data_IF_201460005375
#
_entry.id   IF_201460005375
#
_cell.length_a   1.000
_cell.length_b   1.000
_cell.length_c   1.000
_cell.angle_alpha   90.00
_cell.angle_beta   90.00
_cell.angle_gamma   90.00
#
_symmetry.space_group_name_H-M   'P 1'
#
loop_
_entity.id
_entity.type
_entity.pdbx_description
1 polymer ?
#
# COMPACT_ATOMS: atom_id res chain seq x y z
N UNK A 1 -28.37 18.46 10.26
CA UNK A 1 -27.33 17.50 10.40
C UNK A 1 -25.74 18.37 10.77
N UNK A 2 -24.68 17.70 11.04
CA UNK A 2 -23.30 18.57 11.45
C UNK A 2 -22.65 18.44 9.97
N UNK A 3 -21.52 19.15 9.65
CA UNK A 3 -21.25 19.59 8.64
C UNK A 3 -20.24 18.21 7.88
N UNK A 4 -20.40 17.72 6.76
CA UNK A 4 -19.34 16.91 6.30
C UNK A 4 -17.99 17.24 7.09
N UNK A 5 -17.34 17.93 7.27
CA UNK A 5 -15.73 18.18 7.71
C UNK A 5 -15.66 17.86 9.49
N UNK A 6 -17.04 18.14 10.01
CA UNK A 6 -17.28 17.79 11.44
C UNK A 6 -17.30 16.40 11.26
N UNK A 7 -18.13 15.90 10.70
CA UNK A 7 -18.01 14.78 10.53
C UNK A 7 -16.98 13.58 10.34
N UNK A 8 -16.48 13.82 9.40
CA UNK A 8 -14.88 13.29 9.02
C UNK A 8 -13.93 13.28 9.78
N UNK A 9 -13.64 14.79 10.43
CA UNK A 9 -13.05 15.07 11.46
C UNK A 9 -12.84 14.24 12.82
N UNK A 10 -14.38 13.89 13.36
CA UNK A 10 -14.54 13.33 14.76
C UNK A 10 -14.48 11.68 13.98
N UNK A 11 -14.67 11.23 12.94
CA UNK A 11 -14.06 9.85 12.65
C UNK A 11 -12.34 9.64 12.22
N UNK A 12 -11.63 10.91 12.03
CA UNK A 12 -10.18 10.69 11.92
C UNK A 12 -10.17 10.54 13.37
N UNK A 13 -10.26 11.76 14.27
CA UNK A 13 -9.75 11.82 15.91
C UNK A 13 -10.13 10.49 16.38
N UNK A 14 -11.14 9.49 16.12
CA UNK A 14 -11.82 8.66 16.69
C UNK A 14 -10.27 7.32 16.55
N UNK A 15 -10.15 7.50 14.84
CA UNK A 15 -9.15 6.52 14.51
C UNK A 15 -7.88 6.23 14.83
N UNK A 16 -7.58 7.37 16.18
CA UNK A 16 -6.21 7.27 16.61
C UNK A 16 -6.35 6.44 17.92
N UNK A 17 -6.87 5.98 18.29
CA UNK A 17 -7.60 4.99 19.19
C UNK A 17 -7.46 3.63 18.64
N UNK A 18 -6.50 2.79 18.96
CA UNK A 18 -6.74 0.93 17.93
C UNK A 18 -7.99 0.58 18.16
N UNK A 19 -8.69 0.33 19.37
CA UNK A 19 -9.53 0.14 19.85
C UNK A 19 -10.64 0.50 20.02
N UNK A 20 -11.02 1.77 19.27
CA UNK A 20 -12.09 2.25 19.11
C UNK A 20 -12.87 1.71 17.84
N UNK A 21 -13.99 1.04 18.13
CA UNK A 21 -14.63 0.48 17.21
C UNK A 21 -16.16 1.78 16.61
N UNK A 22 -16.39 2.10 15.65
CA UNK A 22 -17.16 2.47 14.90
C UNK A 22 -18.82 2.28 14.89
N UNK A 23 -19.63 3.21 15.87
CA UNK A 23 -21.05 2.95 15.38
C UNK A 23 -21.74 4.17 14.66
N UNK A 24 -22.50 3.52 14.49
CA UNK A 24 -23.83 4.42 13.53
C UNK A 24 -23.32 5.54 12.38
N UNK A 25 -22.45 4.57 12.10
CA UNK A 25 -22.04 5.25 10.51
C UNK A 25 -23.36 5.45 8.87
N UNK A 26 -23.49 4.43 9.47
CA UNK A 26 -25.01 4.35 8.15
C UNK A 26 -25.83 5.49 8.44
N UNK A 27 -26.07 5.95 9.60
CA UNK A 27 -26.57 7.55 9.88
C UNK A 27 -25.68 8.62 9.22
N UNK A 28 -24.73 8.61 8.50
CA UNK A 28 -23.75 9.57 7.83
C UNK A 28 -24.21 9.30 6.74
N UNK A 29 -24.90 8.76 6.03
CA UNK A 29 -26.03 8.69 4.45
C UNK A 29 -27.08 9.17 4.36
N UNK A 30 -27.59 9.47 5.79
CA UNK A 30 -28.75 10.34 5.98
C UNK A 30 -28.41 12.01 5.68
N UNK A 31 -27.17 12.39 5.27
CA UNK A 31 -26.77 13.65 5.21
C UNK A 31 -26.37 14.40 3.90
N UNK A 32 -27.28 15.26 3.47
CA UNK A 32 -27.42 15.54 1.98
C UNK A 32 -25.59 16.78 1.99
N UNK A 33 -25.49 17.14 2.81
CA UNK A 33 -24.32 17.63 2.69
C UNK A 33 -23.21 16.78 2.50
N UNK A 34 -22.67 15.64 2.26
CA UNK A 34 -21.99 14.60 2.28
C UNK A 34 -22.24 14.30 0.76
N UNK A 35 -23.30 13.88 0.32
CA UNK A 35 -23.79 13.94 -1.04
C UNK A 35 -22.67 15.12 -2.23
N UNK A 36 -23.33 16.43 -1.79
CA UNK A 36 -22.79 17.71 -2.16
C UNK A 36 -21.50 18.04 -1.88
N UNK A 37 -20.91 17.15 -1.52
CA UNK A 37 -19.39 17.07 -1.23
C UNK A 37 -18.81 16.22 -1.85
N UNK A 38 -19.37 14.98 -2.32
CA UNK A 38 -19.04 13.46 -2.54
C UNK A 38 -19.52 13.83 -4.62
N UNK A 39 -20.51 14.71 -4.47
CA UNK A 39 -20.53 15.34 -6.11
C UNK A 39 -19.38 16.31 -6.45
N UNK A 40 -18.94 17.43 -5.82
CA UNK A 40 -17.52 17.64 -5.83
C UNK A 40 -16.56 17.43 -5.90
N UNK A 41 -16.34 16.08 -5.02
CA UNK A 41 -15.34 15.24 -5.04
C UNK A 41 -14.88 15.01 -6.55
N UNK A 42 -16.63 14.55 -7.73
CA UNK A 42 -16.35 13.55 -8.73
C UNK A 42 -16.17 14.35 -10.21
N UNK A 43 -17.36 15.62 -9.58
CA UNK A 43 -17.91 16.13 -10.99
C UNK A 43 -16.76 16.53 -11.92
N UNK A 44 -15.48 16.97 -11.22
CA UNK A 44 -14.21 17.18 -12.32
C UNK A 44 -13.02 16.00 -12.77
N UNK A 45 -13.64 14.83 -12.37
CA UNK A 45 -12.83 13.88 -13.08
C UNK A 45 -13.09 13.40 -14.17
N UNK A 46 -12.22 12.71 -14.82
CA UNK A 46 -12.57 12.36 -16.13
C UNK A 46 -13.01 10.70 -16.27
N UNK A 47 -14.22 10.37 -17.05
CA UNK A 47 -14.89 9.21 -16.94
C UNK A 47 -16.34 9.44 -16.14
N UNK A 48 -16.79 10.75 -15.87
CA UNK A 48 -17.85 11.21 -14.83
C UNK A 48 -18.83 11.11 -15.83
N UNK A 49 -18.48 11.66 -16.96
CA UNK A 49 -19.53 11.49 -18.59
C UNK A 49 -20.14 9.97 -19.18
N UNK A 50 -19.09 9.16 -18.48
CA UNK A 50 -19.34 7.98 -19.09
C UNK A 50 -20.22 6.70 -18.18
N UNK A 51 -21.28 6.46 -19.02
CA UNK A 51 -22.77 5.72 -18.61
C UNK A 51 -22.13 4.56 -18.19
N UNK A 52 -22.85 4.45 -16.46
CA UNK A 52 -23.30 2.55 -15.89
C UNK A 52 -23.91 2.09 -16.85
N UNK A 53 -24.60 1.05 -16.38
CA UNK A 53 -25.18 0.05 -16.70
C UNK A 53 -26.81 0.20 -17.10
N UNK A 54 -27.37 1.70 -15.72
CA UNK A 54 -28.39 2.10 -15.79
C UNK A 54 -28.53 3.33 -16.84
N UNK A 55 -27.44 4.00 -17.88
CA UNK A 55 -27.54 4.90 -18.72
C UNK A 55 -26.98 6.34 -18.16
N UNK A 56 -27.58 6.37 -17.28
CA UNK A 56 -27.35 7.64 -16.58
C UNK A 56 -26.05 8.61 -16.36
N UNK A 57 -25.89 9.65 -16.63
CA UNK A 57 -24.54 10.60 -16.11
C UNK A 57 -24.30 11.90 -15.17
N UNK A 58 -23.89 12.25 -15.18
CA UNK A 58 -23.54 13.65 -13.71
C UNK A 58 -24.88 14.60 -14.60
N UNK A 59 -25.30 14.51 -15.59
CA UNK A 59 -26.05 15.48 -16.25
C UNK A 59 -26.98 15.82 -15.30
N UNK A 60 -27.58 14.36 -15.27
CA UNK A 60 -29.10 14.58 -14.09
C UNK A 60 -28.71 14.96 -12.73
N UNK A 61 -27.72 15.27 -11.98
CA UNK A 61 -27.58 15.74 -11.00
C UNK A 61 -28.58 16.61 -10.08
N UNK A 62 -29.19 16.73 -8.86
CA UNK A 62 -30.44 17.55 -8.28
C UNK A 62 -30.24 17.24 -6.85
N UNK A 63 -30.84 17.99 -6.29
CA UNK A 63 -31.05 18.07 -4.78
C UNK A 63 -32.24 17.28 -4.65
N UNK A 64 -33.30 16.70 -5.66
CA UNK A 64 -34.50 16.40 -5.56
C UNK A 64 -33.56 14.64 -5.76
N UNK A 65 -32.89 14.43 -6.71
CA UNK A 65 -31.97 12.98 -6.71
C UNK A 65 -31.20 12.80 -5.60
N UNK A 66 -30.87 13.21 -4.83
CA UNK A 66 -29.85 13.37 -3.71
C UNK A 66 -31.19 12.53 -2.56
N UNK A 67 -32.23 13.32 -2.65
CA UNK A 67 -33.31 13.07 -1.46
C UNK A 67 -33.69 11.53 -1.70
N UNK A 68 -33.96 11.04 -2.82
CA UNK A 68 -34.64 9.91 -3.42
C UNK A 68 -33.54 8.81 -3.03
N UNK A 69 -32.29 8.81 -3.19
CA UNK A 69 -30.84 8.25 -2.78
C UNK A 69 -30.64 8.07 -1.29
N UNK A 70 -30.93 9.07 -0.49
CA UNK A 70 -31.27 9.14 1.00
C UNK A 70 -32.26 8.68 1.21
N UNK A 71 -33.98 8.32 0.98
CA UNK A 71 -34.58 8.09 1.04
C UNK A 71 -34.48 6.39 0.58
N UNK A 72 -34.26 6.07 -0.33
CA UNK A 72 -33.48 4.72 -0.37
C UNK A 72 -32.47 4.40 0.31
N UNK A 73 -31.54 5.10 0.90
CA UNK A 73 -30.92 4.27 2.03
C UNK A 73 -31.28 4.57 3.53
N UNK A 74 -32.59 5.33 3.96
CA UNK A 74 -32.59 5.14 5.11
C UNK A 74 -33.84 4.29 4.92
N UNK A 75 -34.84 3.40 4.22
CA UNK A 75 -35.45 2.48 4.69
C UNK A 75 -34.95 0.88 3.94
N UNK A 76 -33.44 0.88 3.61
CA UNK A 76 -32.60 -0.02 3.08
C UNK A 76 -33.05 -0.78 1.56
N UNK A 77 -34.00 -0.08 1.14
CA UNK A 77 -34.10 -0.28 -0.13
C UNK A 77 -33.51 -0.36 -1.08
N UNK A 78 -32.42 0.25 -0.81
CA UNK A 78 -31.54 0.73 -1.86
C UNK A 78 -30.43 -0.21 -2.43
N UNK A 79 -29.93 -0.81 -3.80
CA UNK A 79 -29.64 -1.89 -4.50
C UNK A 79 -28.70 -1.12 -5.65
N UNK A 80 -27.03 -1.32 -5.49
CA UNK A 80 -26.14 -1.17 -6.15
C UNK A 80 -26.60 -1.61 -7.46
N UNK A 81 -26.36 -0.84 -8.29
CA UNK A 81 -26.14 -1.07 -9.74
C UNK A 81 -25.28 -2.33 -10.82
N UNK A 82 -25.22 -3.48 -11.36
CA UNK A 82 -24.29 -3.93 -11.61
C UNK A 82 -23.36 -3.15 -12.45
N UNK A 83 -21.92 -2.95 -12.29
CA UNK A 83 -21.22 -2.29 -13.15
C UNK A 83 -21.13 -2.54 -14.59
N UNK A 84 -20.98 -1.77 -15.58
CA UNK A 84 -21.38 -1.98 -17.03
C UNK A 84 -19.45 -1.96 -17.00
N UNK A 85 -19.28 -3.17 -17.76
CA UNK A 85 -17.78 -3.88 -18.26
C UNK A 85 -17.11 -3.51 -19.60
N UNK A 86 -16.32 -2.79 -19.37
CA UNK A 86 -15.39 -2.18 -20.64
C UNK A 86 -13.82 -2.68 -20.69
N UNK A 87 -13.14 -2.69 -21.70
CA UNK A 87 -11.65 -3.41 -21.61
C UNK A 87 -10.93 -1.92 -21.84
N UNK A 88 -9.24 -2.27 -20.95
CA UNK A 88 -8.46 -1.13 -21.57
C UNK A 88 -7.45 -1.63 -22.29
N UNK A 89 -6.47 -1.34 -23.01
CA UNK A 89 -5.54 -2.50 -23.59
C UNK A 89 -4.35 -2.45 -22.48
N UNK A 90 -3.55 -3.03 -22.25
CA UNK A 90 -2.33 -3.14 -21.25
C UNK A 90 -1.45 -2.66 -22.42
N UNK A 91 0.20 -2.45 -22.22
CA UNK A 91 1.31 -1.79 -22.73
C UNK A 91 1.65 -3.90 -23.65
N UNK A 92 1.16 -4.77 -22.55
CA UNK A 92 1.60 -5.80 -23.67
C UNK A 92 0.49 -6.78 -24.52
N UNK A 93 -0.48 -5.46 -24.59
CA UNK A 93 -1.03 -6.40 -25.69
C UNK A 93 -2.59 -7.23 -25.02
N UNK A 94 -2.44 -7.20 -23.64
CA UNK A 94 -3.87 -7.76 -22.79
C UNK A 94 -4.90 -7.13 -22.55
N UNK A 95 -5.76 -7.27 -22.60
CA UNK A 95 -6.85 -6.35 -21.92
C UNK A 95 -7.12 -6.77 -21.10
N UNK A 96 -7.48 -5.21 -20.21
CA UNK A 96 -7.66 -5.23 -18.28
C UNK A 96 -8.51 -4.82 -18.14
N UNK A 97 -10.02 -5.55 -17.71
CA UNK A 97 -11.38 -5.46 -17.49
C UNK A 97 -11.76 -4.05 -16.46
N UNK A 98 -11.96 -3.23 -16.84
CA UNK A 98 -12.45 -1.98 -15.98
C UNK A 98 -14.59 -2.06 -15.69
N UNK A 99 -14.50 -1.71 -14.54
CA UNK A 99 -16.14 -1.64 -13.83
C UNK A 99 -16.90 0.21 -14.41
N UNK A 100 -17.64 -0.07 -15.11
CA UNK A 100 -18.28 1.61 -14.31
C UNK A 100 -19.49 1.69 -13.75
N UNK A 101 -19.37 1.63 -12.84
CA UNK A 101 -20.50 2.00 -11.70
C UNK A 101 -21.13 3.20 -11.99
N UNK A 102 -22.52 3.19 -11.81
CA UNK A 102 -23.78 4.15 -12.37
C UNK A 102 -23.70 5.13 -11.50
N UNK A 103 -24.01 6.16 -11.92
CA UNK A 103 -23.76 7.32 -11.16
C UNK A 103 -24.03 7.83 -10.06
N UNK A 104 -25.42 7.01 -9.55
CA UNK A 104 -25.92 7.48 -8.49
C UNK A 104 -24.90 6.20 -7.57
N UNK A 105 -24.39 5.36 -7.58
CA UNK A 105 -23.71 4.48 -7.11
C UNK A 105 -21.91 5.40 -6.74
N UNK A 106 -21.85 5.86 -7.77
CA UNK A 106 -20.73 6.86 -7.70
C UNK A 106 -20.43 7.97 -6.54
N UNK A 107 -21.66 8.49 -6.24
CA UNK A 107 -22.10 9.26 -5.43
C UNK A 107 -22.27 8.41 -4.21
N UNK A 108 -22.74 7.41 -3.89
CA UNK A 108 -22.63 6.83 -2.28
C UNK A 108 -21.55 5.83 -2.24
N UNK A 109 -20.71 5.77 -3.23
CA UNK A 109 -19.69 5.42 -3.36
C UNK A 109 -18.28 6.32 -2.87
N UNK A 110 -18.51 6.98 -3.10
CA UNK A 110 -17.69 8.15 -2.68
C UNK A 110 -17.88 8.82 -1.07
N UNK A 111 -19.38 8.77 -0.83
CA UNK A 111 -19.50 9.12 0.60
C UNK A 111 -18.62 7.78 1.24
N UNK A 112 -18.61 6.76 1.17
CA UNK A 112 -18.26 5.30 2.00
C UNK A 112 -16.69 5.55 1.77
N UNK A 113 -15.83 6.12 0.33
CA UNK A 113 -14.73 6.05 0.48
C UNK A 113 -14.17 7.06 1.40
N UNK A 114 -14.99 8.85 1.34
CA UNK A 114 -14.60 9.71 2.52
C UNK A 114 -14.38 9.01 3.78
N UNK A 115 -15.66 8.50 4.39
CA UNK A 115 -15.38 8.05 5.32
C UNK A 115 -14.64 6.83 6.00
N UNK A 116 -14.19 5.74 4.95
CA UNK A 116 -13.61 4.60 5.39
C UNK A 116 -11.69 5.54 5.26
N UNK A 117 -11.81 6.26 4.51
CA UNK A 117 -10.49 6.94 4.40
C UNK A 117 -10.26 7.96 5.57
N UNK A 118 -11.35 8.40 6.16
CA UNK A 118 -11.05 8.99 7.42
C UNK A 118 -10.96 7.79 8.79
N UNK A 119 -11.49 7.03 8.79
CA UNK A 119 -11.19 6.16 9.84
C UNK A 119 -9.95 4.87 9.49
N UNK A 120 -9.46 5.28 8.37
CA UNK A 120 -8.02 4.18 8.43
C UNK A 120 -6.94 4.80 7.95
N UNK A 121 -6.70 6.04 7.66
CA UNK A 121 -5.70 6.48 6.64
C UNK A 121 -4.69 6.61 8.20
N UNK A 122 -5.10 7.03 9.09
CA UNK A 122 -4.18 7.35 10.28
C UNK A 122 -3.76 5.73 10.87
N UNK A 123 -4.19 4.85 10.42
CA UNK A 123 -4.49 3.25 10.95
C UNK A 123 -3.07 2.66 10.06
N UNK A 124 -2.94 3.33 8.74
CA UNK A 124 -2.44 2.15 7.92
C UNK A 124 -0.52 2.52 8.22
N UNK A 125 -0.10 1.39 8.32
CA UNK A 125 1.14 1.58 8.10
C UNK A 125 1.97 2.63 6.91
N UNK A 126 3.09 3.14 7.53
CA UNK A 126 4.10 3.99 6.43
C UNK A 126 4.47 3.73 5.44
N UNK A 127 4.72 2.31 5.24
CA UNK A 127 5.08 1.68 4.12
C UNK A 127 4.18 1.30 3.08
N UNK A 128 3.25 1.80 3.35
CA UNK A 128 2.13 1.55 2.23
C UNK A 128 1.73 2.92 1.59
N UNK A 129 1.71 3.07 0.06
CA UNK A 129 1.71 4.14 -0.65
C UNK A 129 0.59 4.19 -1.77
N UNK A 130 0.06 3.02 -2.13
CA UNK A 130 -0.69 3.81 -3.22
C UNK A 130 -2.10 3.90 -2.35
N UNK A 131 -2.87 4.50 -3.54
CA UNK A 131 -4.53 4.90 -3.31
C UNK A 131 -4.48 5.97 -2.00
N UNK A 132 -3.26 6.56 -1.70
CA UNK A 132 -3.69 7.06 -0.15
C UNK A 132 -3.42 8.80 -0.27
N UNK A 133 -3.85 9.45 0.19
CA UNK A 133 -4.00 10.82 0.31
C UNK A 133 -2.50 11.34 0.58
N UNK A 134 -2.03 12.34 -0.42
CA UNK A 134 -0.41 12.53 -0.10
C UNK A 134 0.49 11.86 -0.26
N UNK A 135 0.47 10.73 -1.24
CA UNK A 135 1.16 9.51 -1.23
C UNK A 135 1.30 9.37 -2.48
N UNK A 136 2.24 8.53 -3.05
CA UNK A 136 2.42 8.76 -4.88
C UNK A 136 3.21 7.16 -4.84
N UNK A 137 3.31 7.08 -6.25
CA UNK A 137 4.43 6.29 -6.43
C UNK A 137 5.99 6.97 -5.92
N UNK A 138 6.20 7.95 -6.34
CA UNK A 138 7.58 9.07 -6.14
C UNK A 138 7.47 8.70 -4.78
N UNK A 139 6.44 9.42 -3.65
CA UNK A 139 7.19 8.79 -2.27
C UNK A 139 7.45 7.28 -1.72
N UNK A 140 7.12 6.52 -2.59
CA UNK A 140 7.51 5.04 -2.28
C UNK A 140 9.00 4.44 -2.89
N UNK A 141 9.15 5.40 -3.78
CA UNK A 141 10.50 5.22 -4.35
C UNK A 141 11.39 5.92 -3.34
N UNK A 142 11.23 7.40 -3.42
CA UNK A 142 12.25 8.05 -2.22
C UNK A 142 12.15 7.39 -0.35
N UNK A 143 11.32 6.39 -0.51
CA UNK A 143 11.48 5.85 0.89
C UNK A 143 11.98 4.72 0.37
N UNK A 144 11.87 3.98 -0.67
CA UNK A 144 13.17 2.72 -1.05
C UNK A 144 14.38 3.42 -0.92
N UNK A 145 14.57 5.00 -1.81
CA UNK A 145 15.94 5.18 -2.10
C UNK A 145 16.53 5.72 -0.91
N UNK A 146 16.04 5.98 0.14
CA UNK A 146 16.02 6.43 1.86
C UNK A 146 16.90 4.99 2.84
N UNK A 147 15.82 4.22 2.50
CA UNK A 147 15.66 2.86 3.82
C UNK A 147 16.44 1.75 2.89
N UNK A 148 16.48 1.73 2.10
CA UNK A 148 17.10 0.13 1.40
C UNK A 148 18.74 0.59 1.47
N UNK A 149 19.17 1.18 1.98
CA UNK A 149 20.68 1.46 2.18
C UNK A 149 21.10 0.02 2.54
N UNK A 150 22.48 -0.71 1.83
CA UNK A 150 23.30 -1.75 1.89
C UNK A 150 22.82 -2.87 1.75
N UNK A 151 21.43 -2.88 1.14
CA UNK A 151 20.33 -4.31 1.07
C UNK A 151 21.45 -4.56 -0.51
N UNK A 152 21.16 -6.33 0.14
CA UNK A 152 21.92 -7.02 -0.49
C UNK A 152 20.86 -8.14 -1.97
N UNK A 153 19.86 -8.43 -1.32
CA UNK A 153 18.54 -9.04 -2.06
C UNK A 153 17.52 -8.18 -2.01
N UNK A 154 17.04 -8.23 -2.94
CA UNK A 154 15.27 -7.35 -3.38
C UNK A 154 14.40 -8.77 -3.60
N UNK A 155 13.21 -8.90 -2.97
CA UNK A 155 11.96 -9.69 -3.07
C UNK A 155 11.23 -8.91 -3.68
N UNK A 156 10.75 -8.98 -5.32
CA UNK A 156 9.80 -8.16 -5.65
C UNK A 156 8.72 -8.72 -5.70
N UNK A 157 7.46 -8.50 -5.37
CA UNK A 157 6.09 -9.50 -5.15
C UNK A 157 5.40 -8.73 -5.95
N UNK A 158 4.32 -9.76 -6.61
CA UNK A 158 3.11 -9.48 -7.21
C UNK A 158 1.80 -10.11 -6.68
N UNK A 159 0.97 -9.60 -6.44
CA UNK A 159 -0.58 -10.60 -6.64
C UNK A 159 -1.49 -11.15 -7.18
N UNK A 160 -1.72 -12.19 -7.51
CA UNK A 160 -1.72 -12.31 -8.75
C UNK A 160 -3.37 -12.39 -8.63
N UNK A 161 -3.74 -11.26 -10.11
CA UNK A 161 -5.17 -10.55 -10.06
C UNK A 161 -6.25 -9.93 -8.78
N UNK A 162 -4.95 -9.42 -8.14
CA UNK A 162 -5.33 -9.09 -6.68
C UNK A 162 -7.03 -8.60 -6.25
N UNK A 163 -7.41 -7.70 -7.75
CA UNK A 163 -8.59 -6.91 -7.91
C UNK A 163 -9.65 -8.12 -7.64
N UNK A 164 -9.45 -9.12 -8.20
CA UNK A 164 -10.49 -9.93 -9.23
C UNK A 164 -10.78 -11.11 -8.01
N UNK A 165 -9.53 -11.07 -7.19
CA UNK A 165 -9.34 -12.30 -6.52
C UNK A 165 -9.26 -12.14 -4.21
N UNK A 166 -9.80 -10.71 -4.54
CA UNK A 166 -10.38 -10.51 -2.50
C UNK A 166 -11.26 -11.04 -2.43
N UNK A 167 -11.04 -11.97 -1.62
CA UNK A 167 -12.19 -12.46 -0.86
C UNK A 167 -13.10 -11.63 0.00
N UNK A 168 -14.76 -12.00 -0.62
CA UNK A 168 -15.33 -10.95 -0.01
C UNK A 168 -15.72 -11.13 2.01
N UNK A 169 -15.25 -11.92 2.51
CA UNK A 169 -15.94 -12.48 3.83
C UNK A 169 -14.59 -12.13 4.55
N UNK A 170 -13.38 -12.68 4.29
CA UNK A 170 -11.92 -12.01 4.80
C UNK A 170 -12.45 -10.61 4.77
N UNK A 171 -12.39 -9.87 3.48
CA UNK A 171 -12.63 -8.29 3.56
C UNK A 171 -13.45 -8.13 4.65
N UNK A 172 -15.09 -8.46 4.61
CA UNK A 172 -16.05 -8.16 5.25
C UNK A 172 -15.73 -8.15 6.98
N UNK A 173 -14.80 -9.32 7.22
CA UNK A 173 -14.13 -9.87 8.82
C UNK A 173 -12.96 -8.77 8.99
N UNK A 174 -12.48 -8.20 8.24
CA UNK A 174 -11.05 -7.45 8.45
C UNK A 174 -12.09 -5.80 8.76
N UNK A 175 -12.88 -5.65 7.85
CA UNK A 175 -14.18 -4.21 8.31
C UNK A 175 -14.34 -4.32 9.85
N UNK A 176 -15.01 -5.57 10.02
CA UNK A 176 -15.66 -5.37 11.14
C UNK A 176 -14.67 -5.81 12.63
N UNK A 177 -13.48 -5.63 12.42
CA UNK A 177 -12.74 -5.47 13.63
C UNK A 177 -12.75 -4.18 13.95
N UNK A 178 -13.09 -2.93 12.93
CA UNK A 178 -13.13 -1.63 13.78
C UNK A 178 -14.76 -1.51 13.69
N UNK A 179 -15.22 -1.66 12.54
CA UNK A 179 -16.77 -1.20 12.07
C UNK A 179 -17.91 -2.29 12.64
N UNK A 180 -18.96 -1.80 13.56
CA UNK A 180 -19.52 -2.09 14.80
C UNK A 180 -21.05 -1.85 14.04
N UNK A 181 -20.81 -1.04 12.87
CA UNK A 181 -22.36 -1.15 12.44
C UNK A 181 -22.82 -2.22 11.02
N UNK A 182 -23.65 -3.13 11.45
CA UNK A 182 -23.90 -3.66 10.79
C UNK A 182 -24.83 -3.30 9.32
N UNK A 183 -25.42 -1.89 9.63
CA UNK A 183 -26.21 -1.44 8.28
C UNK A 183 -25.25 -1.20 7.31
N UNK A 184 -23.83 -0.40 7.55
CA UNK A 184 -22.54 -0.15 7.18
C UNK A 184 -22.37 -1.26 6.57
N UNK A 185 -21.64 -2.66 7.04
CA UNK A 185 -21.63 -3.57 6.63
C UNK A 185 -22.03 -4.23 5.40
N UNK A 186 -23.51 -4.37 5.82
CA UNK A 186 -24.43 -4.82 5.00
C UNK A 186 -24.06 -3.92 3.96
N UNK A 187 -24.65 -2.57 3.58
CA UNK A 187 -24.22 -1.61 2.24
C UNK A 187 -22.95 -2.03 1.57
N UNK A 188 -21.51 -2.50 2.14
CA UNK A 188 -20.51 -2.71 1.27
C UNK A 188 -21.00 -3.69 1.49
N UNK A 189 -21.12 -5.10 1.22
CA UNK A 189 -21.36 -6.28 0.85
C UNK A 189 -22.49 -6.42 -0.27
N UNK A 190 -23.34 -5.55 -0.39
CA UNK A 190 -24.20 -5.15 -1.23
C UNK A 190 -23.40 -4.50 -2.59
N UNK A 191 -22.82 -3.49 -2.24
CA UNK A 191 -21.59 -3.14 -3.50
C UNK A 191 -20.58 -4.42 -4.14
N UNK A 192 -20.67 -5.38 -2.80
CA UNK A 192 -18.85 -6.27 -3.24
C UNK A 192 -19.71 -7.17 -4.81
N UNK A 193 -20.71 -7.39 -4.25
CA UNK A 193 -21.85 -9.18 -4.76
C UNK A 193 -23.09 -8.19 -5.88
N UNK A 194 -22.75 -6.64 -6.23
CA UNK A 194 -23.62 -6.27 -7.25
C UNK A 194 -23.35 -6.36 -8.68
N UNK A 195 -22.03 -7.41 -8.99
CA UNK A 195 -21.98 -8.01 -10.46
C UNK A 195 -21.55 -7.08 -10.78
N UNK A 196 -21.19 -7.54 -12.61
CA UNK A 196 -21.03 -6.75 -13.73
C UNK A 196 -21.94 -7.06 -14.96
N UNK A 197 -22.28 -6.07 -15.98
CA UNK A 197 -22.93 -6.27 -17.33
C UNK A 197 -21.61 -6.19 -18.02
N UNK A 198 -21.56 -7.55 -18.97
CA UNK A 198 -20.85 -7.46 -20.10
C UNK A 198 -21.78 -8.31 -21.60
N UNK A 199 -21.47 -7.34 -22.42
CA UNK A 199 -22.13 -7.79 -23.69
C UNK A 199 -23.85 -7.87 -23.70
N UNK A 200 -24.68 -7.36 -22.70
CA UNK A 200 -26.00 -7.67 -21.68
C UNK A 200 -26.03 -8.28 -21.03
N UNK A 201 -24.91 -9.06 -21.05
CA UNK A 201 -25.17 -10.90 -20.30
C UNK A 201 -24.60 -10.55 -18.94
N UNK A 202 -25.82 -10.48 -17.48
CA UNK A 202 -25.32 -10.14 -16.06
C UNK A 202 -24.42 -11.46 -15.40
N UNK A 203 -23.39 -10.91 -14.91
CA UNK A 203 -22.03 -11.78 -14.27
C UNK A 203 -22.30 -11.43 -12.46
N UNK A 204 -22.63 -12.78 -12.15
CA UNK A 204 -22.41 -12.62 -10.67
C UNK A 204 -20.89 -11.75 -10.15
N UNK A 205 -20.55 -11.20 -9.14
CA UNK A 205 -19.26 -11.77 -8.30
C UNK A 205 -19.20 -12.21 -7.26
N UNK A 206 -18.52 -13.05 -6.99
CA UNK A 206 -18.52 -13.83 -5.97
C UNK A 206 -17.22 -13.70 -5.08
N UNK A 207 -16.36 -13.10 -5.50
CA UNK A 207 -14.58 -12.45 -5.64
C UNK A 207 -14.54 -11.16 -5.82
N UNK A 208 -13.60 -10.25 -5.60
CA UNK A 208 -12.78 -9.27 -6.02
C UNK A 208 -13.58 -8.23 -5.81
N UNK A 209 -13.12 -7.19 -5.93
CA UNK A 209 -13.58 -5.35 -5.96
C UNK A 209 -13.85 -5.35 -7.64
N UNK A 210 -14.86 -4.60 -8.27
CA UNK A 210 -14.71 -4.22 -9.63
C UNK A 210 -13.15 -2.89 -9.80
N UNK A 211 -12.87 -3.39 -10.69
CA UNK A 211 -11.53 -2.22 -10.83
C UNK A 211 -12.75 -1.27 -11.83
N UNK A 212 -12.03 -0.30 -10.84
CA UNK A 212 -12.72 1.24 -11.43
C UNK A 212 -13.81 1.66 -10.37
N UNK A 213 -14.13 0.95 -9.61
CA UNK A 213 -15.37 1.55 -8.35
C UNK A 213 -14.56 2.24 -7.25
N UNK A 214 -15.06 3.25 -7.06
CA UNK A 214 -14.82 4.33 -6.18
C UNK A 214 -14.17 3.99 -4.78
N UNK A 215 -14.98 2.88 -4.23
CA UNK A 215 -14.24 2.54 -3.32
C UNK A 215 -13.17 1.34 -3.30
N UNK A 216 -13.34 0.36 -4.59
CA UNK A 216 -12.57 -0.65 -4.39
C UNK A 216 -10.68 -0.21 -4.15
N UNK A 217 -10.02 0.91 -4.41
CA UNK A 217 -8.96 1.24 -3.66
C UNK A 217 -8.18 1.42 -2.22
N UNK A 218 -9.95 1.92 -1.56
CA UNK A 218 -9.43 2.20 0.00
C UNK A 218 -9.46 0.93 0.77
N UNK A 219 -10.73 -0.41 -0.28
CA UNK A 219 -10.73 -1.26 0.35
C UNK A 219 -9.61 -2.45 0.24
N UNK A 220 -8.95 -2.40 -0.87
CA UNK A 220 -8.23 -2.97 -1.50
C UNK A 220 -6.49 -2.87 -0.18
N UNK A 221 -6.61 -1.40 0.04
CA UNK A 221 -5.51 -1.26 1.25
C UNK A 221 -6.21 -1.41 2.10
N UNK A 222 -6.80 -1.79 3.11
CA UNK A 222 -7.54 -1.81 3.99
C UNK A 222 -7.61 -3.96 4.11
N UNK A 223 -7.73 -4.36 3.24
CA UNK A 223 -7.55 -5.52 3.18
C UNK A 223 -5.54 -5.99 3.40
N UNK A 224 -4.64 -5.08 2.43
CA UNK A 224 -3.65 -5.18 2.58
C UNK A 224 -2.47 -5.03 3.52
N UNK A 225 -3.22 -3.92 4.37
CA UNK A 225 -3.12 -3.41 5.64
C UNK A 225 -2.27 -5.03 6.77
N UNK A 226 -3.27 -6.00 6.53
CA UNK A 226 -2.78 -6.81 6.99
C UNK A 226 -1.50 -7.62 6.42
N UNK A 227 -1.47 -7.67 5.79
CA UNK A 227 0.01 -7.78 5.09
C UNK A 227 1.19 -6.96 5.67
N UNK A 228 0.81 -5.07 5.73
CA UNK A 228 1.67 -4.16 6.22
C UNK A 228 2.16 -4.71 7.36
N UNK A 229 1.08 -5.00 8.56
CA UNK A 229 1.26 -5.19 9.76
C UNK A 229 2.17 -6.56 9.99
N UNK A 230 1.73 -7.74 9.06
CA UNK A 230 2.62 -8.81 9.42
C UNK A 230 4.29 -8.37 9.00
N UNK A 231 4.31 -8.14 8.11
CA UNK A 231 5.69 -7.75 7.45
C UNK A 231 6.11 -6.38 8.31
N UNK A 232 5.73 -5.64 9.19
CA UNK A 232 6.12 -5.29 10.60
C UNK A 232 6.12 -5.74 11.95
N UNK A 233 5.77 -6.61 11.76
CA UNK A 233 5.88 -7.57 13.34
C UNK A 233 7.22 -8.81 12.67
N UNK A 234 6.95 -8.96 11.29
CA UNK A 234 8.68 -9.97 10.60
C UNK A 234 9.31 -9.55 10.95
N UNK A 235 9.58 -8.39 10.41
CA UNK A 235 10.85 -7.21 10.96
C UNK A 235 11.37 -7.30 12.04
N UNK A 236 10.38 -7.06 12.83
CA UNK A 236 11.04 -6.69 14.55
C UNK A 236 11.66 -8.13 14.77
N UNK A 237 11.26 -9.68 14.42
CA UNK A 237 11.21 -10.59 15.03
C UNK A 237 12.89 -10.95 14.14
N UNK A 238 13.04 -10.44 12.68
CA UNK A 238 14.05 -11.35 12.12
C UNK A 238 15.28 -10.26 12.13
N UNK A 239 15.07 -8.83 12.35
CA UNK A 239 16.23 -8.18 12.49
C UNK A 239 17.19 -8.30 13.66
N UNK A 240 18.48 -8.36 13.51
CA UNK A 240 19.49 -8.74 14.59
C UNK A 240 20.50 -7.76 14.18
N UNK A 241 21.15 -7.60 15.72
CA UNK A 241 22.58 -6.92 15.99
C UNK A 241 22.22 -5.27 16.01
N UNK A 242 23.19 -4.77 16.19
CA UNK A 242 23.09 -3.13 15.98
C UNK A 242 24.02 -2.30 15.19
N UNK A 243 25.01 -3.04 14.60
CA UNK A 243 25.57 -2.74 13.76
C UNK A 243 26.27 -3.73 13.28
N UNK A 244 26.96 -4.13 11.71
CA UNK A 244 27.70 -4.79 11.10
C UNK A 244 29.29 -4.99 11.76
N UNK A 245 29.59 -5.75 11.86
CA UNK A 245 31.32 -5.87 11.86
C UNK A 245 31.72 -5.02 10.81
N UNK A 246 33.10 -4.52 11.65
CA UNK A 246 33.91 -3.88 10.51
C UNK A 246 34.90 -4.96 9.98
N UNK A 247 34.99 -4.73 8.78
CA UNK A 247 35.50 -5.71 7.66
C UNK A 247 37.63 -5.57 8.48
N UNK A 248 37.61 -6.98 8.18
CA UNK A 248 38.98 -6.58 9.06
C UNK A 248 40.24 -5.97 8.38
N UNK A 249 40.56 -6.21 6.59
CA UNK A 249 41.03 -5.50 5.92
C UNK A 249 40.66 -4.27 5.72
N UNK A 250 39.76 -3.76 5.94
CA UNK A 250 39.37 -2.00 6.00
C UNK A 250 39.93 -1.69 7.49
N UNK A 251 39.62 -2.41 8.83
CA UNK A 251 40.31 -2.47 10.00
C UNK A 251 41.88 -1.83 10.35
N UNK A 252 42.93 -3.15 9.07
CA UNK A 252 44.05 -2.77 9.00
C UNK A 252 44.20 -1.84 8.74
N UNK A 253 43.88 -1.64 7.30
CA UNK A 253 44.48 -0.36 6.33
C UNK A 253 44.52 0.65 6.80
N UNK A 254 43.09 0.96 7.99
CA UNK A 254 42.99 2.23 8.85
C UNK A 254 43.81 2.23 9.55
N UNK A 255 44.11 1.52 10.60
CA UNK A 255 44.96 1.40 11.47
C UNK A 255 46.53 1.56 10.85
N UNK A 256 46.88 1.27 9.94
CA UNK A 256 48.41 1.09 8.72
C UNK A 256 48.23 2.77 8.44
N UNK A 257 47.47 3.50 8.43
CA UNK A 257 46.75 4.96 7.68
C UNK A 257 47.42 5.76 9.03
N UNK A 258 46.21 5.55 10.05
CA UNK A 258 46.49 6.48 11.11
C UNK A 258 48.41 6.38 11.67
N UNK A 259 48.63 5.26 11.69
CA UNK A 259 50.38 5.06 12.30
C UNK A 259 51.15 5.71 11.36
N UNK A 260 51.14 5.38 9.97
CA UNK A 260 51.73 6.25 9.41
C UNK A 260 51.69 8.25 9.45
N UNK A 261 50.54 8.81 9.50
CA UNK A 261 50.16 9.48 9.74
C UNK A 261 50.62 9.99 11.17
N UNK A 262 50.68 9.46 12.25
CA UNK A 262 51.41 9.69 13.19
C UNK A 262 53.12 10.08 13.43
N UNK A 263 53.33 8.79 12.70
CA UNK A 263 55.05 8.85 11.77
C UNK A 263 55.27 10.28 11.51
N UNK A 264 54.44 10.66 10.13
CA UNK A 264 54.47 12.09 9.12
C UNK A 264 54.13 13.24 9.94
N UNK A 265 54.14 13.21 11.46
CA UNK A 265 53.72 14.28 12.00
C UNK A 265 54.98 14.51 12.87
N UNK A 266 55.59 13.56 13.17
CA UNK A 266 56.84 13.73 14.18
C UNK A 266 58.38 13.76 13.09
N UNK A 267 58.44 13.87 11.68
CA UNK A 267 59.49 13.44 10.51
C UNK A 267 59.03 15.35 10.03
N UNK A 268 60.60 15.60 10.46
CA UNK A 268 61.23 16.95 10.08
C UNK A 268 62.01 16.53 8.54
N UNK A 269 62.22 15.37 8.51
CA UNK A 269 62.60 15.49 7.20
C UNK A 269 61.59 15.19 5.88
N UNK A 270 62.10 15.64 4.82
CA UNK A 270 61.77 15.90 3.34
C UNK A 270 61.21 14.86 2.85
N UNK A 271 62.49 14.27 2.72
CA UNK A 271 62.45 12.93 2.13
C UNK A 271 62.03 12.11 2.45
N UNK A 272 62.04 11.92 3.98
CA UNK A 272 61.19 10.39 4.77
C UNK A 272 59.43 10.97 4.52
N UNK A 273 59.11 12.47 4.83
CA UNK A 273 58.13 13.16 4.29
C UNK A 273 57.39 12.52 3.39
N UNK A 274 58.22 13.00 1.65
CA UNK A 274 57.43 12.55 0.43
C UNK A 274 56.99 10.86 0.72
N UNK A 275 58.38 10.36 0.91
CA UNK A 275 58.37 8.42 1.23
C UNK A 275 56.47 8.09 1.67
N UNK A 276 56.39 8.58 3.23
CA UNK A 276 55.06 8.39 3.69
C UNK A 276 53.80 9.01 3.22
N UNK A 277 54.14 10.12 2.74
CA UNK A 277 52.68 10.48 2.19
C UNK A 277 52.63 9.49 0.67
N UNK A 278 53.83 9.12 -0.08
CA UNK A 278 53.52 8.21 -1.07
C UNK A 278 52.77 6.89 -0.50
N UNK A 279 53.66 6.14 0.63
CA UNK A 279 53.12 5.13 1.24
C UNK A 279 51.41 5.24 1.83
N UNK A 280 51.15 6.44 2.29
CA UNK A 280 49.94 6.57 2.55
C UNK A 280 48.82 6.82 1.56
N UNK A 281 48.94 7.09 0.57
CA UNK A 281 48.49 7.39 -0.81
C UNK A 281 48.12 6.07 -1.42
N UNK A 282 49.06 5.15 -1.51
CA UNK A 282 48.98 3.78 -1.61
C UNK A 282 48.11 3.08 -0.99
N UNK A 283 47.98 2.86 0.11
CA UNK A 283 47.18 2.72 1.50
C UNK A 283 45.97 2.87 1.57
N UNK A 284 45.41 4.18 0.71
CA UNK A 284 44.13 4.78 1.01
C UNK A 284 43.58 4.03 -0.55
N UNK A 285 44.03 3.94 -1.21
CA UNK A 285 43.52 3.01 -2.49
C UNK A 285 43.23 2.10 -2.48
N UNK A 286 44.02 1.10 -1.22
CA UNK A 286 43.39 -0.40 -1.48
C UNK A 286 42.51 -0.62 -0.51
N UNK A 287 42.46 0.88 0.80
CA UNK A 287 41.59 1.00 1.37
C UNK A 287 39.84 1.31 0.85
N UNK A 288 39.95 1.37 -0.47
CA UNK A 288 38.89 1.55 -1.18
C UNK A 288 37.61 0.24 -1.24
N UNK A 289 37.60 -0.22 -0.38
CA UNK A 289 36.97 -1.80 -0.27
C UNK A 289 35.70 -1.19 0.96
N UNK A 290 34.24 -1.78 1.26
CA UNK A 290 33.45 -1.92 1.81
C UNK A 290 34.10 -1.78 3.30
N UNK A 291 33.70 -0.55 4.29
CA UNK A 291 34.16 -0.12 5.98
C UNK A 291 33.49 -1.75 6.75
N UNK A 292 32.57 -2.07 6.19
CA UNK A 292 31.87 -3.53 6.80
C UNK A 292 31.82 -4.80 6.69
N UNK A 293 31.41 -5.40 6.78
CA UNK A 293 31.60 -6.82 6.57
C UNK A 293 30.03 -7.23 5.85
N UNK A 294 29.87 -7.18 4.67
CA UNK A 294 28.45 -7.08 4.17
C UNK A 294 27.75 -8.49 4.40
N UNK A 295 28.26 -9.65 4.80
CA UNK A 295 27.77 -10.69 4.98
C UNK A 295 27.89 -11.01 6.50
N UNK A 296 27.84 -10.00 7.38
CA UNK A 296 27.63 -10.43 8.76
C UNK A 296 26.68 -11.01 9.17
N UNK A 297 26.27 -12.65 9.56
CA UNK A 297 25.44 -13.21 10.04
C UNK A 297 24.89 -12.54 11.45
N UNK A 298 25.72 -11.89 11.62
CA UNK A 298 24.84 -11.39 13.31
C UNK A 298 24.09 -9.94 13.17
N UNK A 299 24.46 -9.61 11.57
CA UNK A 299 23.06 -8.45 11.12
C UNK A 299 22.79 -8.39 10.35
N UNK A 300 21.06 -8.55 10.48
CA UNK A 300 20.34 -8.79 9.67
C UNK A 300 19.15 -7.85 9.93
N UNK A 301 18.40 -7.27 8.78
CA UNK A 301 17.85 -6.10 8.72
C UNK A 301 16.24 -6.49 7.19
N UNK A 302 15.20 -6.72 7.29
CA UNK A 302 14.28 -6.28 6.40
C UNK A 302 14.00 -4.87 6.19
N UNK A 303 13.36 -4.39 5.38
CA UNK A 303 13.02 -3.56 4.85
C UNK A 303 11.70 -3.38 4.05
N UNK A 304 10.50 -2.84 3.88
CA UNK A 304 9.29 -3.36 3.11
C UNK A 304 8.74 -1.88 2.84
N UNK A 305 8.48 -1.84 1.39
CA UNK A 305 7.37 -0.96 1.10
C UNK A 305 6.84 -1.49 -0.07
N UNK A 306 5.29 -1.04 -0.12
CA UNK A 306 4.59 -1.43 -0.35
C UNK A 306 3.35 -0.19 -1.33
N UNK A 307 2.86 -0.50 -2.68
CA UNK A 307 2.46 0.74 -3.81
C UNK A 307 1.39 -0.16 -4.32
N UNK A 308 -0.28 0.20 -3.64
CA UNK A 308 -0.82 -0.62 -4.32
C UNK A 308 -1.22 -2.62 -3.60
N UNK A 309 -0.70 -3.14 -4.84
CA UNK A 309 -0.48 -4.49 -4.88
C UNK A 309 0.64 -5.11 -5.08
N UNK A 310 1.76 -4.18 -5.50
CA UNK A 310 2.75 -4.14 -6.31
C UNK A 310 3.97 -3.95 -4.64
N UNK A 311 4.40 -4.90 -4.22
CA UNK A 311 5.56 -4.23 -2.77
C UNK A 311 6.77 -4.81 -2.90
N UNK A 312 7.84 -4.25 -2.94
CA UNK A 312 9.25 -4.67 -2.46
C UNK A 312 9.92 -4.84 -0.85
N UNK A 313 11.13 -6.01 -0.84
CA UNK A 313 11.20 -6.40 0.33
C UNK A 313 13.05 -5.92 -0.15
N UNK A 314 13.81 -5.33 0.93
CA UNK A 314 14.81 -5.41 0.79
C UNK A 314 15.46 -6.28 1.59
N UNK A 315 16.73 -6.82 1.69
CA UNK A 315 17.23 -7.89 2.81
C UNK A 315 18.48 -7.77 3.09
N UNK A 316 18.98 -7.24 3.82
CA UNK A 316 20.44 -7.58 4.52
C UNK A 316 20.21 -8.65 5.55
N UNK A 317 20.91 -9.66 4.61
CA UNK A 317 20.89 -11.12 5.28
C UNK A 317 21.71 -12.18 3.94
N UNK A 318 21.49 -13.48 4.12
CA UNK A 318 21.88 -14.49 2.79
C UNK A 318 20.57 -14.62 2.02
N UNK A 319 20.79 -15.07 0.88
CA UNK A 319 20.02 -15.05 -0.20
C UNK A 319 18.77 -16.40 0.13
N UNK A 320 19.29 -17.38 1.27
CA UNK A 320 18.34 -18.43 1.67
C UNK A 320 17.61 -17.93 2.78
N UNK A 321 17.95 -16.39 3.30
CA UNK A 321 16.64 -15.61 4.32
C UNK A 321 15.94 -15.31 3.25
N UNK A 322 16.04 -14.77 2.10
CA UNK A 322 15.19 -14.19 1.01
C UNK A 322 13.91 -15.14 0.80
N UNK A 323 14.52 -16.50 0.13
CA UNK A 323 13.71 -17.41 -0.23
C UNK A 323 12.95 -17.46 1.10
N UNK A 324 13.26 -18.09 2.41
CA UNK A 324 12.59 -17.89 3.74
C UNK A 324 11.50 -16.79 3.52
N UNK A 325 11.88 -15.79 3.53
CA UNK A 325 10.77 -14.57 3.48
C UNK A 325 9.81 -14.70 2.37
N UNK A 326 10.07 -14.95 1.05
CA UNK A 326 9.66 -15.29 -0.22
C UNK A 326 8.16 -16.57 0.14
N UNK A 327 8.59 -17.39 0.85
CA UNK A 327 7.74 -18.69 1.39
C UNK A 327 6.88 -18.26 2.24
N UNK A 328 7.28 -17.55 3.30
CA UNK A 328 6.31 -17.05 4.78
C UNK A 328 5.25 -16.64 3.91
N UNK A 329 5.85 -14.88 3.41
CA UNK A 329 4.67 -13.88 3.15
C UNK A 329 3.40 -15.15 2.16
N UNK A 330 3.92 -16.04 0.63
CA UNK A 330 3.08 -17.02 0.08
C UNK A 330 2.12 -17.54 1.38
N UNK A 331 2.84 -18.20 1.78
CA UNK A 331 1.95 -18.88 3.07
C UNK A 331 0.80 -17.62 3.56
N UNK A 332 1.49 -16.84 3.80
CA UNK A 332 0.71 -15.89 5.03
C UNK A 332 -0.91 -15.42 3.80
N UNK A 333 -0.27 -15.14 2.51
CA UNK A 333 -1.50 -14.32 1.86
C UNK A 333 -2.34 -15.17 1.76
N UNK A 334 -2.05 -16.61 1.25
CA UNK A 334 -2.53 -17.78 1.28
C UNK A 334 -3.81 -18.15 2.30
N UNK A 335 -3.50 -18.30 3.39
CA UNK A 335 -3.56 -18.66 4.64
C UNK A 335 -4.57 -17.64 5.41
N UNK A 336 -4.38 -16.39 5.31
CA UNK A 336 -4.76 -15.56 6.00
C UNK A 336 -6.09 -14.51 5.01
N UNK A 337 -5.06 -14.46 3.75
CA UNK A 337 -5.85 -13.38 2.82
C UNK A 337 -6.51 -14.10 1.69
N UNK A 338 -6.46 -15.31 1.19
CA UNK A 338 -6.92 -16.30 0.36
C UNK A 338 -6.57 -15.93 -0.88
N UNK A 339 -5.45 -15.45 -1.15
CA UNK A 339 -4.53 -14.29 -2.26
C UNK A 339 -3.13 -15.46 -2.30
N UNK A 340 -2.98 -15.47 -3.92
CA UNK A 340 -1.69 -16.40 -4.44
C UNK A 340 -0.48 -15.47 -4.77
N UNK A 341 0.58 -15.44 -4.31
CA UNK A 341 1.67 -14.94 -4.94
C UNK A 341 1.79 -15.39 -6.57
N UNK A 342 2.15 -14.47 -7.19
CA UNK A 342 2.42 -14.07 -8.78
C UNK A 342 3.80 -15.37 -8.60
N UNK A 343 3.76 -16.40 -9.07
CA UNK A 343 5.75 -17.08 -8.88
C UNK A 343 6.10 -16.62 -10.13
N UNK A 344 5.25 -16.25 -11.54
CA UNK A 344 6.26 -15.48 -12.37
C UNK A 344 7.01 -13.99 -12.32
N UNK A 345 6.03 -13.24 -11.48
CA UNK A 345 6.63 -11.87 -11.15
C UNK A 345 7.06 -12.13 -9.97
N UNK A 346 7.20 -12.36 -8.96
CA UNK A 346 8.02 -12.53 -7.82
C UNK A 346 9.74 -13.16 -8.04
N UNK A 347 10.17 -12.32 -7.60
CA UNK A 347 11.32 -12.62 -8.51
C UNK A 347 12.19 -12.19 -6.92
N UNK A 348 13.38 -13.15 -6.91
CA UNK A 348 14.39 -12.60 -5.78
C UNK A 348 15.61 -11.73 -7.00
N UNK A 349 16.23 -10.93 -6.28
CA UNK A 349 17.81 -10.16 -7.14
C UNK A 349 18.29 -9.77 -6.57
N UNK A 350 19.85 -9.95 -6.93
CA UNK A 350 21.05 -9.47 -5.99
C UNK A 350 20.88 -7.91 -6.02
N UNK A 351 21.38 -7.12 -5.14
CA UNK A 351 21.05 -5.58 -5.66
C UNK A 351 22.84 -5.08 -6.02
#
# INVERSE_FOLDING_TARGET
MRSPEKVLNSLSEHSKCSDYRFERLYRVLYNADMFLLAYNNIQSKPGNMTAGSDGNTIDGMSLKRIEKLIGALKNESYQPNPARRTYIPKKNGKLRPLGIPSFDDKLVQEVIRMMLEAMYEEYFENTSHGFRPRRSCHTALIQVQKNFTATKWFVEGDIEGFFDNINHDVLIGILKERIADERFIRLIRKFLKAGYIEDWVFHKTYSGTPQGGIISPILANIYLDKLDKYMKEYAEKFDKGIKRKMNPEYKRYSGKIWWLGTKLKKTENEVTRKELITAIRCIQKKRLIPSVDEMDENYKRIKYVRYADDFIIGVIGSKADSETIKEDIKNFLYDKLKLTLSEEKTLITHG
#
